data_IF_983110063398
#
_entry.id   IF_983110063398
#
_cell.length_a   1.000
_cell.length_b   1.000
_cell.length_c   1.000
_cell.angle_alpha   90.00
_cell.angle_beta   90.00
_cell.angle_gamma   90.00
#
_symmetry.space_group_name_H-M   'P 1'
#
loop_
_entity.id
_entity.type
_entity.pdbx_description
1 polymer ?
#
# COMPACT_ATOMS: atom_id res chain seq x y z
N UNK A 1 43.80 20.46 -48.20
CA UNK A 1 43.83 21.05 -47.19
C UNK A 1 41.93 21.63 -46.83
N UNK A 2 41.43 21.35 -45.67
CA UNK A 2 40.26 21.73 -45.30
C UNK A 2 40.66 23.18 -45.43
N UNK A 3 39.18 23.82 -44.79
CA UNK A 3 37.95 23.81 -44.97
C UNK A 3 37.33 25.31 -45.51
N UNK A 4 35.90 25.99 -45.94
CA UNK A 4 35.26 26.85 -45.83
C UNK A 4 34.09 27.14 -44.89
N UNK A 5 33.80 27.48 -44.26
CA UNK A 5 32.78 28.44 -43.71
C UNK A 5 31.90 28.38 -42.85
N UNK A 6 31.57 28.79 -41.56
CA UNK A 6 30.27 28.89 -40.89
C UNK A 6 29.37 29.60 -41.12
N UNK A 7 28.02 28.86 -40.86
CA UNK A 7 26.63 29.53 -40.26
C UNK A 7 26.01 30.29 -40.92
N UNK A 8 24.42 30.26 -40.48
CA UNK A 8 23.68 29.96 -39.13
C UNK A 8 22.37 29.71 -39.41
N UNK A 9 21.74 29.24 -38.39
CA UNK A 9 20.82 28.51 -37.86
C UNK A 9 19.65 28.20 -38.03
N UNK A 10 18.97 26.85 -38.37
CA UNK A 10 17.44 27.03 -38.11
C UNK A 10 16.87 26.00 -37.31
N UNK A 11 15.98 25.95 -36.87
CA UNK A 11 15.41 25.16 -35.35
C UNK A 11 14.33 23.72 -35.66
N UNK A 12 14.94 22.82 -36.16
CA UNK A 12 13.93 21.69 -36.06
C UNK A 12 13.54 21.33 -34.56
N UNK A 13 12.42 21.49 -34.16
CA UNK A 13 11.47 20.78 -33.11
C UNK A 13 11.39 19.46 -34.00
N UNK A 14 11.69 18.40 -32.98
CA UNK A 14 11.13 17.11 -32.92
C UNK A 14 10.25 16.99 -32.39
N UNK A 15 8.60 16.16 -32.67
CA UNK A 15 7.59 16.37 -31.83
C UNK A 15 8.25 14.75 -31.11
N UNK A 16 7.66 14.91 -29.87
CA UNK A 16 7.72 13.84 -28.92
C UNK A 16 6.61 12.60 -29.50
N UNK A 17 7.47 11.47 -29.77
CA UNK A 17 7.14 10.23 -30.02
C UNK A 17 6.03 9.61 -28.57
N UNK A 18 4.83 9.72 -29.38
CA UNK A 18 3.29 9.01 -28.47
C UNK A 18 3.88 8.50 -27.19
N UNK A 19 3.60 8.88 -26.39
CA UNK A 19 3.65 8.53 -25.09
C UNK A 19 2.11 7.43 -24.18
N UNK A 20 1.35 7.91 -25.64
CA UNK A 20 -0.23 7.41 -25.26
C UNK A 20 -0.22 5.48 -26.12
N UNK A 21 0.89 5.19 -26.91
CA UNK A 21 0.66 4.12 -27.41
C UNK A 21 1.61 3.13 -26.63
N UNK A 22 2.93 3.94 -26.28
CA UNK A 22 3.26 2.80 -24.94
C UNK A 22 2.43 2.62 -23.85
N UNK A 23 2.41 3.33 -22.77
CA UNK A 23 1.01 2.94 -22.33
C UNK A 23 0.02 2.11 -22.17
N UNK A 24 -0.42 2.14 -23.62
CA UNK A 24 -1.62 1.34 -24.39
C UNK A 24 -0.95 -0.12 -24.41
N UNK A 25 0.36 -0.07 -25.16
CA UNK A 25 0.81 -1.67 -24.99
C UNK A 25 1.48 -2.01 -24.43
N UNK A 26 1.20 -0.76 -22.66
CA UNK A 26 2.21 -1.90 -21.52
C UNK A 26 1.11 -2.72 -20.90
N UNK A 27 -0.49 -1.85 -21.56
CA UNK A 27 -1.99 -2.11 -20.39
C UNK A 27 -2.28 -3.38 -20.93
N UNK A 28 -2.14 -3.56 -22.56
CA UNK A 28 -1.77 -4.79 -23.54
C UNK A 28 -1.62 -5.80 -23.02
N UNK A 29 -0.31 -5.50 -22.73
CA UNK A 29 0.90 -6.71 -22.72
C UNK A 29 0.49 -7.22 -21.33
N UNK A 30 0.00 -6.30 -19.95
CA UNK A 30 -0.47 -7.10 -18.58
C UNK A 30 -1.19 -7.84 -18.90
N UNK A 31 -2.57 -7.54 -19.76
CA UNK A 31 -3.74 -7.99 -20.01
C UNK A 31 -3.21 -9.30 -20.49
N UNK A 32 -2.28 -10.12 -21.46
CA UNK A 32 -2.12 -10.98 -22.01
C UNK A 32 -1.38 -11.54 -20.87
N UNK A 33 -0.31 -11.55 -20.30
CA UNK A 33 0.13 -11.87 -19.52
C UNK A 33 -0.78 -12.68 -18.13
N UNK A 34 -1.65 -11.67 -17.43
CA UNK A 34 -2.50 -12.19 -16.72
C UNK A 34 -3.60 -13.68 -17.35
N UNK A 35 -4.34 -13.63 -18.52
CA UNK A 35 -4.72 -14.02 -19.20
C UNK A 35 -4.09 -15.67 -19.72
N UNK A 36 -2.49 -15.30 -19.90
CA UNK A 36 -2.08 -16.56 -20.24
C UNK A 36 -1.67 -17.33 -18.63
N UNK A 37 -1.44 -16.75 -17.79
CA UNK A 37 -1.22 -17.02 -16.14
C UNK A 37 -2.55 -17.72 -15.76
N UNK A 38 -4.13 -17.26 -16.16
CA UNK A 38 -5.49 -17.48 -16.02
C UNK A 38 -5.51 -18.93 -16.75
N UNK A 39 -4.58 -18.97 -17.92
CA UNK A 39 -5.20 -20.55 -18.59
C UNK A 39 -3.69 -21.49 -18.45
N UNK A 40 -3.19 -21.00 -17.80
CA UNK A 40 -2.59 -22.41 -17.53
C UNK A 40 -2.94 -22.71 -15.80
N UNK A 41 -3.44 -21.61 -15.32
CA UNK A 41 -4.04 -22.52 -14.15
C UNK A 41 -5.31 -23.73 -13.97
N UNK A 42 -6.13 -23.44 -15.70
CA UNK A 42 -6.70 -24.26 -15.88
C UNK A 42 -6.88 -25.53 -16.45
N UNK A 43 -5.69 -25.70 -16.68
CA UNK A 43 -5.03 -27.00 -17.36
C UNK A 43 -4.03 -27.88 -16.38
N UNK A 44 -3.60 -27.30 -15.05
CA UNK A 44 -3.45 -27.87 -14.07
C UNK A 44 -4.08 -28.91 -12.77
N UNK A 45 -5.07 -29.68 -13.45
CA UNK A 45 -5.97 -30.70 -12.40
C UNK A 45 -5.38 -30.78 -11.38
N UNK A 46 -4.95 -29.94 -10.73
CA UNK A 46 -5.49 -30.32 -8.47
C UNK A 46 -7.13 -29.85 -8.27
N UNK A 47 -7.76 -30.52 -7.75
CA UNK A 47 -8.81 -30.01 -7.25
C UNK A 47 -8.54 -29.67 -5.77
N UNK A 48 -7.73 -28.62 -5.48
CA UNK A 48 -7.80 -28.00 -4.27
C UNK A 48 -8.13 -26.46 -4.71
N UNK A 49 -9.09 -26.44 -4.02
CA UNK A 49 -9.17 -24.46 -4.03
C UNK A 49 -8.12 -24.06 -3.67
N UNK A 50 -7.01 -24.00 -4.45
CA UNK A 50 -6.23 -22.95 -4.49
C UNK A 50 -6.57 -21.19 -4.54
N UNK A 51 -6.98 -20.94 -3.72
CA UNK A 51 -7.45 -19.03 -4.34
C UNK A 51 -5.88 -18.64 -5.10
N UNK A 52 -6.14 -18.37 -6.38
CA UNK A 52 -5.21 -17.65 -6.85
C UNK A 52 -3.80 -16.91 -5.53
N UNK A 53 -2.88 -16.27 -6.21
CA UNK A 53 -2.50 -15.19 -5.74
C UNK A 53 -3.25 -14.28 -5.16
N UNK A 54 -3.34 -13.57 -3.33
CA UNK A 54 -3.87 -13.30 -2.95
C UNK A 54 -3.25 -11.53 -3.17
N UNK A 55 -4.40 -10.32 -3.78
CA UNK A 55 -3.51 -9.21 -4.15
C UNK A 55 -3.87 -8.28 -3.02
N UNK A 56 -2.78 -7.76 -2.93
CA UNK A 56 -3.18 -6.40 -1.87
C UNK A 56 -2.39 -4.95 -2.02
N UNK A 57 -4.07 -4.28 -2.24
CA UNK A 57 -3.53 -2.61 -2.10
C UNK A 57 -3.33 -1.79 -1.22
N UNK A 58 -2.70 -0.85 -1.26
CA UNK A 58 -2.25 -0.19 -0.02
C UNK A 58 -2.77 1.37 -0.99
N UNK A 59 -3.00 1.93 0.05
CA UNK A 59 -3.64 3.84 -0.59
C UNK A 59 -3.70 4.64 0.64
N UNK A 60 -3.28 5.76 0.63
CA UNK A 60 -3.99 7.05 1.41
C UNK A 60 -4.71 7.66 0.54
N UNK A 61 -6.06 7.81 0.69
CA UNK A 61 -6.88 8.31 0.14
C UNK A 61 -7.28 9.91 -0.01
N UNK A 62 -6.93 10.54 1.07
CA UNK A 62 -7.21 11.67 1.62
C UNK A 62 -8.33 12.18 1.15
N UNK A 63 -10.01 11.94 2.31
CA UNK A 63 -11.24 11.76 1.99
C UNK A 63 -11.64 10.53 1.37
N UNK A 64 -11.87 9.45 1.85
CA UNK A 64 -13.05 8.22 1.10
C UNK A 64 -14.25 8.65 0.57
N UNK A 65 -14.11 8.95 -0.32
CA UNK A 65 -15.58 8.79 -1.43
C UNK A 65 -16.14 7.76 -1.81
N UNK A 66 -17.45 7.89 -2.06
CA UNK A 66 -18.25 6.87 -2.81
C UNK A 66 -17.60 6.21 -3.64
N UNK A 67 -17.10 7.48 -4.51
CA UNK A 67 -16.54 7.35 -6.02
C UNK A 67 -14.87 6.49 -5.89
N UNK A 68 -14.11 6.73 -4.90
CA UNK A 68 -13.01 6.47 -4.35
C UNK A 68 -12.99 5.03 -4.02
N UNK A 69 -13.84 4.80 -3.22
CA UNK A 69 -14.26 3.08 -2.74
C UNK A 69 -14.55 2.66 -4.02
N UNK A 70 -15.19 2.91 -4.78
CA UNK A 70 -15.91 1.76 -5.96
C UNK A 70 -14.29 1.84 -7.41
N UNK A 71 -14.07 2.90 -7.03
CA UNK A 71 -12.65 2.51 -7.60
C UNK A 71 -11.44 2.13 -7.51
N UNK A 72 -11.45 2.01 -5.75
CA UNK A 72 -10.57 0.77 -5.12
C UNK A 72 -11.00 -0.59 -5.20
N UNK A 73 -12.10 -0.82 -4.84
CA UNK A 73 -12.81 -2.24 -5.48
C UNK A 73 -12.45 -2.95 -6.52
N UNK A 74 -12.91 -2.03 -7.66
CA UNK A 74 -12.59 -2.26 -8.92
C UNK A 74 -11.33 -2.76 -9.02
N UNK A 75 -10.19 -2.36 -8.38
CA UNK A 75 -9.05 -3.01 -8.75
C UNK A 75 -8.73 -4.38 -8.47
N UNK A 76 -9.71 -4.97 -8.15
CA UNK A 76 -9.95 -6.57 -7.79
C UNK A 76 -9.14 -7.13 -6.54
N UNK A 77 -8.51 -6.28 -5.37
CA UNK A 77 -7.12 -7.10 -5.16
C UNK A 77 -8.21 -7.53 -3.90
N UNK A 78 -7.68 -8.61 -3.04
CA UNK A 78 -8.36 -9.81 -2.04
C UNK A 78 -8.44 -8.64 -0.63
N UNK A 79 -7.68 -7.69 -0.86
CA UNK A 79 -7.34 -6.87 0.78
C UNK A 79 -6.76 -5.56 0.35
N UNK A 80 -7.61 -4.58 0.72
CA UNK A 80 -6.99 -3.52 0.31
C UNK A 80 -6.79 -2.44 1.37
N UNK A 81 -6.04 -1.92 1.84
CA UNK A 81 -5.73 -1.42 2.85
C UNK A 81 -5.51 0.12 2.61
N UNK A 82 -6.71 0.80 3.62
CA UNK A 82 -7.04 2.72 3.50
C UNK A 82 -6.46 3.28 4.25
N UNK A 83 -6.07 4.29 4.23
CA UNK A 83 -5.41 5.50 4.92
C UNK A 83 -6.34 7.37 5.09
N UNK A 84 -5.86 7.84 5.72
CA UNK A 84 -7.16 8.90 5.65
C UNK A 84 -8.55 8.94 4.73
N UNK A 85 -9.60 8.37 5.71
CA UNK A 85 -10.58 8.10 5.25
C UNK A 85 -11.53 9.02 5.42
N UNK A 86 -11.03 9.82 6.32
CA UNK A 86 -12.40 11.56 7.11
C UNK A 86 -13.35 11.25 6.86
N UNK A 87 -13.80 9.58 7.41
CA UNK A 87 -15.00 9.73 7.85
C UNK A 87 -15.78 9.40 8.77
N UNK A 88 -16.32 9.99 10.01
CA UNK A 88 -17.29 8.82 10.87
C UNK A 88 -17.53 7.82 11.10
N UNK A 89 -17.38 6.94 11.92
CA UNK A 89 -18.12 5.50 12.22
C UNK A 89 -19.39 5.82 11.49
N UNK A 90 -20.33 6.56 11.83
CA UNK A 90 -21.71 6.12 10.96
C UNK A 90 -21.29 5.89 9.53
N UNK A 91 -20.55 7.37 9.28
CA UNK A 91 -20.70 7.45 7.46
C UNK A 91 -19.89 6.01 7.10
N UNK A 92 -18.72 5.57 7.54
CA UNK A 92 -17.80 3.94 7.40
C UNK A 92 -19.26 3.27 7.88
N UNK A 93 -19.98 2.93 8.57
CA UNK A 93 -21.00 2.00 8.43
C UNK A 93 -21.83 2.14 7.50
N UNK A 94 -21.98 2.73 6.88
CA UNK A 94 -23.33 3.27 5.77
C UNK A 94 -22.70 3.31 4.20
N UNK A 95 -21.34 2.88 4.46
CA UNK A 95 -21.03 2.76 3.31
C UNK A 95 -21.04 1.50 2.61
N UNK A 96 -21.44 1.82 1.10
CA UNK A 96 -21.68 0.51 0.21
C UNK A 96 -20.25 -0.45 -0.15
N UNK A 97 -20.00 -1.48 0.51
CA UNK A 97 -18.61 -2.05 0.40
C UNK A 97 -18.73 -3.30 -0.74
N UNK A 98 -20.12 -4.08 -1.61
CA UNK A 98 -20.12 -4.82 -2.20
C UNK A 98 -20.04 -6.10 -1.64
N UNK A 99 -18.79 -6.60 -1.91
CA UNK A 99 -17.89 -7.74 -1.93
C UNK A 99 -16.80 -8.02 -1.01
N UNK A 100 -17.10 -6.69 -0.05
CA UNK A 100 -16.12 -6.67 0.94
C UNK A 100 -16.50 -6.35 2.28
N UNK A 101 -15.96 -7.00 2.75
CA UNK A 101 -16.22 -6.53 4.29
C UNK A 101 -15.26 -5.07 4.98
N UNK A 102 -15.43 -4.28 5.66
CA UNK A 102 -14.90 -3.08 5.58
C UNK A 102 -14.61 -3.27 7.56
N UNK A 103 -13.44 -2.93 7.98
CA UNK A 103 -12.77 -2.78 9.10
C UNK A 103 -12.05 -1.13 9.38
N UNK A 104 -12.50 -0.81 9.95
CA UNK A 104 -12.00 0.85 9.74
C UNK A 104 -12.04 1.42 11.90
N UNK A 105 -10.87 2.36 11.75
CA UNK A 105 -10.94 3.10 12.97
C UNK A 105 -11.18 4.67 11.98
N UNK A 106 -12.17 5.19 12.41
CA UNK A 106 -12.47 6.85 12.19
C UNK A 106 -11.64 7.68 13.69
N UNK A 107 -11.15 8.61 13.29
CA UNK A 107 -10.90 9.89 14.27
C UNK A 107 -11.74 10.45 14.66
N UNK A 108 -12.09 10.86 15.80
CA UNK A 108 -13.26 12.06 15.94
C UNK A 108 -11.95 13.68 15.54
N UNK A 109 -12.77 14.28 14.80
CA UNK A 109 -11.97 15.71 14.52
C UNK A 109 -11.73 15.81 12.68
N UNK A 110 -10.74 16.53 12.49
CA UNK A 110 -10.67 16.74 10.70
C UNK A 110 -9.41 16.31 10.38
N UNK A 111 -9.53 15.18 9.53
CA UNK A 111 -8.85 14.49 8.98
C UNK A 111 -8.23 12.96 9.52
N UNK A 112 -7.64 12.21 9.37
CA UNK A 112 -7.35 11.12 9.82
C UNK A 112 -8.45 9.72 9.34
N UNK A 113 -8.16 8.53 10.08
CA UNK A 113 -8.92 7.42 9.54
C UNK A 113 -8.29 6.62 8.92
N UNK A 114 -8.38 5.44 9.90
CA UNK A 114 -7.96 4.43 8.68
C UNK A 114 -8.77 2.87 8.88
N UNK A 115 -8.49 2.35 7.57
CA UNK A 115 -9.55 1.16 6.94
C UNK A 115 -8.76 -0.25 6.24
N UNK A 116 -8.94 -1.19 6.46
CA UNK A 116 -8.79 -2.55 5.77
C UNK A 116 -10.13 -2.89 5.17
N UNK A 117 -9.83 -3.06 3.85
CA UNK A 117 -11.44 -3.81 3.25
C UNK A 117 -10.69 -5.09 3.07
N UNK A 118 -11.23 -6.41 3.11
CA UNK A 118 -11.04 -7.67 2.90
C UNK A 118 -12.07 -8.48 2.18
N UNK A 119 -11.57 -9.38 0.68
CA UNK A 119 -13.03 -9.80 0.13
C UNK A 119 -13.88 -10.90 0.77
N UNK A 120 -14.91 -10.76 0.56
CA UNK A 120 -15.95 -11.66 1.78
C UNK A 120 -15.65 -13.12 1.03
N UNK A 121 -15.02 -13.64 0.58
CA UNK A 121 -14.58 -14.73 0.12
C UNK A 121 -13.64 -15.68 0.60
N UNK A 122 -13.23 -14.24 1.62
CA UNK A 122 -12.16 -14.97 2.63
C UNK A 122 -12.63 -14.50 4.18
N UNK A 123 -12.12 -15.29 5.09
CA UNK A 123 -12.57 -15.23 6.09
C UNK A 123 -11.71 -14.29 6.98
N UNK A 124 -12.56 -13.21 7.85
CA UNK A 124 -11.33 -12.43 8.56
C UNK A 124 -12.04 -11.82 9.87
N UNK A 125 -11.13 -11.64 10.15
CA UNK A 125 -11.43 -10.81 11.99
C UNK A 125 -10.55 -9.82 12.61
N UNK A 126 -11.61 -9.09 13.18
CA UNK A 126 -10.43 -7.51 13.76
C UNK A 126 -9.79 -8.42 14.78
N UNK A 127 -8.40 -7.25 14.98
CA UNK A 127 -7.49 -8.05 16.52
C UNK A 127 -7.71 -6.75 16.59
N UNK A 128 -8.33 -6.60 18.38
CA UNK A 128 -8.14 -6.09 19.03
C UNK A 128 -7.15 -5.17 19.85
N UNK A 129 -7.04 -4.29 19.01
CA UNK A 129 -5.59 -3.46 19.52
C UNK A 129 -6.22 -1.62 20.21
N UNK A 130 -6.07 -1.97 21.36
CA UNK A 130 -6.40 -1.02 22.02
C UNK A 130 -5.44 0.23 22.03
N UNK A 131 -5.12 1.50 21.33
CA UNK A 131 -4.58 2.60 21.38
C UNK A 131 -5.06 3.29 22.34
N UNK A 132 -4.25 3.90 23.59
CA UNK A 132 -4.56 4.86 24.41
C UNK A 132 -5.06 6.13 23.95
N UNK A 133 -6.13 6.90 24.51
CA UNK A 133 -6.72 8.10 24.19
C UNK A 133 -5.57 8.95 24.06
N UNK A 134 -4.48 9.41 24.86
CA UNK A 134 -3.47 10.06 24.95
C UNK A 134 -2.27 10.02 23.77
N UNK A 135 -2.22 8.40 23.32
CA UNK A 135 -1.48 8.88 21.86
C UNK A 135 -2.49 8.98 20.79
N UNK A 136 -2.32 10.24 20.48
CA UNK A 136 -2.86 10.72 19.14
C UNK A 136 -1.72 10.53 17.76
N UNK A 137 -1.38 9.92 18.01
CA UNK A 137 0.10 10.08 17.33
C UNK A 137 -0.52 9.01 15.95
N UNK A 138 -0.77 7.68 16.31
CA UNK A 138 -0.63 6.70 15.63
C UNK A 138 -2.33 6.12 15.65
N UNK A 139 -2.86 6.02 14.67
CA UNK A 139 -4.23 5.44 14.13
C UNK A 139 -4.05 4.04 13.12
N UNK A 140 -4.49 2.57 13.90
CA UNK A 140 -4.30 1.73 13.24
C UNK A 140 -5.52 0.71 13.14
N UNK A 141 -5.81 0.30 12.15
CA UNK A 141 -6.39 -1.26 12.10
C UNK A 141 -5.71 -2.35 11.99
N UNK A 142 -6.51 -3.28 12.63
CA UNK A 142 -6.17 -5.26 12.16
C UNK A 142 -6.40 -5.88 12.15
N UNK A 143 -6.43 -6.66 11.36
CA UNK A 143 -7.30 -7.44 10.64
C UNK A 143 -6.35 -9.18 10.52
N UNK A 144 -7.05 -9.88 11.06
CA UNK A 144 -6.72 -11.28 11.11
C UNK A 144 -7.27 -11.96 9.77
N UNK A 145 -7.18 -12.27 8.71
CA UNK A 145 -7.26 -13.18 7.24
C UNK A 145 -6.60 -14.39 7.12
N UNK A 146 -7.91 -15.62 6.80
CA UNK A 146 -7.38 -16.68 6.36
C UNK A 146 -7.06 -17.08 5.45
N UNK A 147 -5.98 -17.32 5.15
CA UNK A 147 -5.68 -17.42 3.53
C UNK A 147 -6.16 -19.03 3.44
N UNK A 148 -5.77 -19.99 4.08
CA UNK A 148 -5.79 -21.21 3.76
C UNK A 148 -6.26 -22.38 5.00
N UNK A 149 -6.12 -23.45 5.04
CA UNK A 149 -6.60 -24.56 6.25
C UNK A 149 -5.25 -24.45 6.85
N UNK A 150 -5.41 -23.63 7.91
CA UNK A 150 -3.77 -23.39 9.31
C UNK A 150 -2.97 -22.23 8.86
N UNK A 151 -3.17 -21.26 7.69
CA UNK A 151 -2.37 -19.79 7.86
C UNK A 151 -3.26 -19.02 7.64
N UNK A 152 -3.13 -18.03 8.64
CA UNK A 152 -3.67 -16.88 9.05
C UNK A 152 -2.38 -15.42 8.59
N UNK A 153 -3.50 -14.20 7.61
CA UNK A 153 -2.24 -13.52 7.72
C UNK A 153 -3.00 -12.61 8.67
N UNK A 154 -1.66 -11.54 9.03
CA UNK A 154 -2.10 -10.27 9.66
C UNK A 154 -1.82 -8.70 8.73
N UNK A 155 -3.08 -8.26 8.77
CA UNK A 155 -2.65 -7.41 7.72
C UNK A 155 -3.12 -5.78 9.16
N UNK A 156 -1.81 -4.98 8.72
CA UNK A 156 -2.49 -3.74 10.06
C UNK A 156 -2.35 -2.48 8.68
N UNK A 157 -3.49 -2.01 8.73
CA UNK A 157 -3.30 -0.44 8.52
C UNK A 157 -3.42 1.29 9.04
N UNK A 158 -2.43 1.32 8.84
CA UNK A 158 -1.28 2.47 10.19
C UNK A 158 -1.33 4.12 9.31
N UNK A 159 -1.68 4.76 10.04
CA UNK A 159 -1.41 6.31 9.80
C UNK A 159 -0.50 6.82 10.88
N UNK A 160 0.31 7.60 10.70
CA UNK A 160 1.02 8.41 11.78
C UNK A 160 0.63 10.04 11.30
N UNK A 161 0.17 9.90 12.63
CA UNK A 161 0.37 11.78 12.47
C UNK A 161 1.12 12.69 12.12
N UNK A 162 1.35 13.57 11.10
CA UNK A 162 2.40 14.69 10.89
C UNK A 162 2.66 15.60 12.28
N UNK A 163 3.52 16.38 12.94
CA UNK A 163 5.05 15.24 12.90
C UNK A 163 5.12 14.31 13.72
N UNK A 164 5.64 13.19 12.78
CA UNK A 164 5.76 11.56 13.14
C UNK A 164 6.13 11.40 14.55
N UNK A 165 6.13 10.20 15.35
CA UNK A 165 6.58 9.61 16.08
C UNK A 165 6.57 8.47 16.88
N UNK A 166 7.68 7.74 16.76
CA UNK A 166 7.45 6.26 17.26
C UNK A 166 6.94 6.27 18.66
N UNK A 167 5.76 5.81 18.96
CA UNK A 167 5.27 6.02 20.37
C UNK A 167 5.50 4.30 20.84
N UNK A 168 5.09 4.62 21.89
CA UNK A 168 5.09 2.73 22.81
C UNK A 168 3.39 2.04 21.74
N UNK A 169 2.73 2.74 21.86
CA UNK A 169 1.27 2.22 20.96
C UNK A 169 1.82 1.27 19.08
N UNK A 170 3.26 2.08 18.96
CA UNK A 170 3.86 1.48 17.74
C UNK A 170 4.71 0.08 17.98
N UNK A 171 5.51 0.46 18.69
CA UNK A 171 6.43 -0.76 19.17
C UNK A 171 5.32 -1.99 19.90
N UNK A 172 4.31 -1.64 20.69
CA UNK A 172 3.09 -2.67 20.86
C UNK A 172 2.62 -3.56 19.79
N UNK A 173 2.39 -2.76 18.38
CA UNK A 173 2.11 -3.53 17.41
C UNK A 173 2.89 -3.77 16.91
N UNK A 174 3.98 -3.81 16.85
CA UNK A 174 5.40 -4.84 15.67
C UNK A 174 5.76 -5.66 17.02
N UNK A 175 5.46 -5.60 18.19
CA UNK A 175 6.18 -6.81 19.03
C UNK A 175 5.47 -7.42 19.93
N UNK A 176 4.11 -7.03 19.92
CA UNK A 176 2.88 -7.96 20.30
C UNK A 176 2.32 -9.14 19.73
N UNK A 177 2.63 -9.19 18.25
CA UNK A 177 2.13 -10.35 17.49
C UNK A 177 2.98 -11.37 17.06
N UNK A 178 2.98 -12.41 17.22
CA UNK A 178 3.80 -13.38 17.53
C UNK A 178 4.56 -13.30 16.08
N UNK A 179 5.63 -13.81 16.66
CA UNK A 179 6.68 -13.58 15.32
C UNK A 179 6.70 -14.40 14.27
N UNK A 180 6.14 -15.64 14.18
CA UNK A 180 5.85 -17.05 13.53
C UNK A 180 5.01 -16.44 12.95
N UNK A 181 3.92 -15.46 13.24
CA UNK A 181 2.78 -15.22 12.31
C UNK A 181 3.15 -13.88 10.89
N UNK A 182 2.93 -14.25 9.73
CA UNK A 182 2.84 -13.10 8.94
C UNK A 182 1.93 -11.80 9.10
N UNK A 183 3.12 -10.96 8.77
CA UNK A 183 2.25 -9.75 9.19
C UNK A 183 2.35 -8.89 7.63
N UNK A 184 1.68 -8.28 7.48
CA UNK A 184 1.64 -7.00 6.54
C UNK A 184 1.32 -5.69 7.32
N UNK A 185 2.13 -5.05 7.39
CA UNK A 185 2.14 -3.65 7.89
C UNK A 185 2.20 -2.12 6.62
N UNK A 186 0.98 -2.13 6.32
CA UNK A 186 0.48 -0.94 5.77
C UNK A 186 0.42 -0.28 6.15
N UNK A 187 0.93 1.02 5.75
CA UNK A 187 0.55 2.67 6.19
C UNK A 187 1.46 3.66 5.66
N UNK A 188 0.60 5.06 5.83
CA UNK A 188 1.32 6.46 5.52
C UNK A 188 2.01 6.70 6.98
N UNK A 189 3.69 6.71 7.41
CA UNK A 189 3.93 6.89 8.28
C UNK A 189 4.75 8.09 8.54
N UNK A 190 4.10 9.03 7.43
CA UNK A 190 4.76 10.92 7.55
C UNK A 190 6.55 10.70 7.40
N UNK A 191 7.61 9.88 7.20
CA UNK A 191 8.39 10.42 7.61
C UNK A 191 9.20 9.35 6.38
N UNK A 192 10.94 10.36 6.32
CA UNK A 192 11.50 10.17 5.05
C UNK A 192 12.53 9.71 5.36
N UNK A 193 13.31 8.74 4.53
CA UNK A 193 14.36 7.81 4.85
C UNK A 193 15.46 7.68 3.84
N UNK A 194 16.39 7.50 3.63
CA UNK A 194 17.24 7.16 2.07
C UNK A 194 16.70 5.22 1.56
N UNK A 195 16.61 4.69 2.54
CA UNK A 195 16.11 3.40 2.13
C UNK A 195 14.86 3.02 1.02
N UNK A 196 14.02 3.59 1.54
CA UNK A 196 12.40 4.26 0.69
C UNK A 196 12.62 5.09 0.11
N UNK A 197 13.43 6.58 -0.14
CA UNK A 197 13.74 7.37 -0.81
C UNK A 197 15.31 7.65 -0.93
N UNK A 198 15.64 6.84 -1.88
CA UNK A 198 17.31 6.66 -2.29
C UNK A 198 17.55 8.33 -2.99
N UNK A 199 16.81 9.22 -2.92
CA UNK A 199 17.34 10.19 -3.63
C UNK A 199 16.53 11.72 -2.67
N UNK A 200 16.71 11.40 -0.98
CA UNK A 200 16.77 12.13 -0.36
C UNK A 200 18.10 12.57 -0.41
N UNK A 201 17.80 13.91 -0.03
CA UNK A 201 18.83 14.78 -0.09
C UNK A 201 19.71 15.52 1.60
N UNK A 202 18.21 15.18 2.22
CA UNK A 202 18.80 15.66 3.86
C UNK A 202 19.01 13.85 4.75
N UNK A 203 19.83 14.07 5.80
CA UNK A 203 20.02 13.04 6.55
C UNK A 203 18.72 12.51 6.97
N UNK A 204 18.55 11.12 7.01
CA UNK A 204 16.89 10.95 7.59
C UNK A 204 16.76 11.34 9.29
N UNK A 205 15.63 11.54 9.89
CA UNK A 205 15.64 12.33 11.37
C UNK A 205 15.66 10.93 11.90
N UNK A 206 16.20 11.06 13.03
CA UNK A 206 16.05 10.65 14.34
C UNK A 206 15.20 9.12 14.82
N UNK A 207 13.70 9.63 14.52
CA UNK A 207 12.37 9.12 14.16
C UNK A 207 12.07 8.02 12.98
N UNK A 208 12.74 8.43 12.09
CA UNK A 208 12.76 7.52 10.91
C UNK A 208 14.24 6.94 11.09
N UNK A 209 14.59 6.87 11.75
CA UNK A 209 16.08 5.75 12.02
C UNK A 209 15.61 4.84 12.98
N UNK A 210 14.43 5.22 14.07
CA UNK A 210 14.23 4.30 14.96
C UNK A 210 13.51 3.73 15.11
N UNK A 211 12.47 4.28 13.89
CA UNK A 211 11.66 3.03 13.66
C UNK A 211 11.58 2.00 12.46
N UNK A 212 12.72 2.21 11.34
CA UNK A 212 14.11 1.33 10.68
C UNK A 212 14.54 0.23 11.77
N UNK A 213 14.86 0.75 12.59
CA UNK A 213 15.35 -0.16 13.26
C UNK A 213 14.75 -0.69 14.36
N UNK A 214 13.53 -0.43 14.58
CA UNK A 214 12.23 -1.14 15.51
C UNK A 214 11.88 -1.95 14.32
N UNK A 215 11.49 -1.82 13.44
CA UNK A 215 10.72 -2.47 12.34
C UNK A 215 12.03 -3.67 12.28
N UNK A 216 13.35 -3.66 11.90
CA UNK A 216 14.27 -4.37 11.40
C UNK A 216 14.12 -5.85 12.98
N UNK A 217 14.28 -4.94 14.22
CA UNK A 217 14.65 -6.06 15.09
C UNK A 217 13.34 -6.82 15.42
N UNK A 218 12.24 -6.46 15.03
CA UNK A 218 10.56 -7.26 14.90
C UNK A 218 10.56 -7.89 13.68
N UNK A 219 11.82 -7.81 13.02
CA UNK A 219 11.46 -9.05 11.66
C UNK A 219 10.81 -8.90 10.46
N UNK A 220 10.58 -7.31 10.49
CA UNK A 220 9.97 -6.62 9.36
C UNK A 220 10.81 -6.43 8.12
N UNK A 221 10.85 -6.78 7.52
CA UNK A 221 11.24 -6.45 5.82
C UNK A 221 10.78 -5.03 4.96
N UNK A 222 10.94 -4.08 4.31
CA UNK A 222 11.32 -3.05 3.55
C UNK A 222 10.48 -3.82 2.29
N UNK A 223 9.11 -3.77 1.79
CA UNK A 223 8.96 -4.18 0.60
C UNK A 223 8.55 -3.23 -0.89
N UNK A 224 8.54 -2.07 -0.23
CA UNK A 224 8.39 -0.97 -1.58
C UNK A 224 9.79 -0.85 -2.08
N UNK A 225 9.64 -0.84 -3.20
CA UNK A 225 10.68 -0.60 -4.49
C UNK A 225 11.24 0.86 -4.43
N UNK A 226 12.71 1.20 -4.12
CA UNK A 226 13.35 2.34 -3.75
C UNK A 226 13.06 3.39 -4.83
N UNK A 227 12.95 4.25 -4.56
CA UNK A 227 12.89 5.20 -5.49
C UNK A 227 11.06 5.53 -6.56
N UNK A 228 10.46 4.46 -6.36
CA UNK A 228 9.10 4.48 -6.24
C UNK A 228 8.01 5.38 -5.57
N UNK A 229 8.20 6.84 -6.27
CA UNK A 229 7.35 8.23 -5.80
C UNK A 229 5.99 7.62 -5.44
N UNK A 230 5.22 7.47 -4.44
CA UNK A 230 3.79 7.33 -4.54
C UNK A 230 3.06 8.58 -3.67
N UNK A 231 3.54 9.68 -3.56
CA UNK A 231 2.36 11.18 -3.47
C UNK A 231 3.49 12.18 -4.00
N UNK A 232 3.00 12.58 -4.90
CA UNK A 232 3.36 13.75 -5.27
C UNK A 232 2.84 15.08 -5.64
N UNK A 233 3.63 16.26 -4.96
CA UNK A 233 3.15 17.85 -4.55
C UNK A 233 2.29 18.31 -6.17
N UNK A 234 1.24 18.52 -6.22
CA UNK A 234 0.88 19.25 -6.98
C UNK A 234 -0.46 18.27 -7.98
N UNK A 235 -0.33 16.85 -7.95
CA UNK A 235 -1.61 16.47 -8.66
C UNK A 235 -2.94 15.70 -7.70
N UNK A 236 -3.81 15.81 -7.96
CA UNK A 236 -4.74 15.49 -7.14
C UNK A 236 -5.35 13.83 -6.94
N UNK A 237 -4.20 13.38 -7.63
CA UNK A 237 -4.14 11.57 -8.18
C UNK A 237 -2.64 10.86 -7.06
N UNK A 238 -2.97 10.36 -6.18
CA UNK A 238 -2.05 9.85 -5.06
C UNK A 238 -1.78 8.15 -5.96
N UNK A 239 -1.03 7.72 -6.44
CA UNK A 239 -0.65 6.86 -6.87
C UNK A 239 -0.54 5.04 -6.29
N UNK A 240 -1.40 4.64 -6.83
CA UNK A 240 -1.96 3.24 -6.50
C UNK A 240 -0.58 1.87 -6.11
N UNK A 241 -0.59 2.02 -4.84
CA UNK A 241 0.64 0.47 -5.01
C UNK A 241 -0.39 -0.35 -4.80
N UNK A 242 -0.37 -0.83 -5.99
CA UNK A 242 -0.86 -2.77 -6.31
C UNK A 242 0.71 -3.53 -5.73
N UNK A 243 0.59 -3.83 -4.88
CA UNK A 243 1.53 -5.39 -4.70
C UNK A 243 0.84 -6.70 -5.16
N UNK A 244 1.42 -6.83 -6.23
CA UNK A 244 0.78 -8.94 -6.37
C UNK A 244 2.17 -9.24 -5.58
N UNK A 245 1.73 -9.26 -4.11
CA UNK A 245 2.42 -10.38 -3.54
C UNK A 245 2.22 -11.67 -3.29
N UNK A 246 2.28 -12.74 -4.17
CA UNK A 246 2.40 -13.74 -4.38
C UNK A 246 2.62 -14.89 -3.48
N UNK A 247 3.69 -14.80 -3.04
CA UNK A 247 4.62 -15.90 -2.70
C UNK A 247 5.25 -15.83 -1.17
N UNK A 248 5.07 -14.63 -0.50
CA UNK A 248 6.32 -14.78 0.48
C UNK A 248 5.72 -14.40 1.58
N UNK A 249 4.49 -14.76 1.96
CA UNK A 249 3.75 -14.76 3.22
C UNK A 249 4.27 -16.28 4.22
N UNK A 250 5.10 -16.92 3.86
CA UNK A 250 5.00 -18.51 4.56
C UNK A 250 5.41 -18.03 5.65
N UNK A 251 6.26 -17.12 6.35
CA UNK A 251 6.85 -16.55 7.53
C UNK A 251 7.15 -15.21 6.90
N UNK A 252 7.21 -14.27 6.38
CA UNK A 252 7.33 -13.27 6.19
C UNK A 252 6.30 -11.96 7.19
N UNK A 253 7.26 -11.05 7.59
CA UNK A 253 6.72 -10.03 8.17
C UNK A 253 7.29 -8.97 7.46
N UNK A 254 6.14 -7.68 6.59
CA UNK A 254 6.91 -6.99 5.55
C UNK A 254 5.88 -5.31 5.87
N UNK A 255 6.76 -4.68 5.73
CA UNK A 255 6.11 -3.15 6.20
C UNK A 255 6.00 -2.38 4.25
N UNK A 256 5.71 -1.79 4.06
CA UNK A 256 4.36 -1.15 3.26
C UNK A 256 4.69 0.88 3.58
N UNK A 257 5.19 1.28 2.79
CA UNK A 257 4.99 3.16 2.58
C UNK A 257 4.16 3.63 1.66
N UNK A 258 3.43 4.68 1.88
CA UNK A 258 3.32 5.88 1.55
C UNK A 258 4.04 6.86 1.42
N UNK A 259 5.02 6.61 0.58
CA UNK A 259 6.28 7.60 0.03
C UNK A 259 5.29 9.23 0.00
N UNK A 260 5.91 10.28 -0.08
CA UNK A 260 5.84 11.43 -0.40
C UNK A 260 6.95 12.03 -1.11
N UNK A 261 7.17 12.60 -2.64
CA UNK A 261 7.89 13.45 -2.94
C UNK A 261 7.32 14.93 -2.73
#
# INVERSE_FOLDING_TARGET
MEPCTWLPAERYFYPLLNSIGAYQRYTYCLRAVCDAQRQKLLLSGDIEQNPGPIAVLQMNVSCLTPSKLATLMAQGADIIAIQETWKSSEQIASMHTGDYVLYAQSRIGKGGGVAVLVRKTLRSKRIPLTIPQHDTSLEVVVVQVALDQNRDLIVASAYMRPPPQVTQSFRRLVNCLPASSPLLLCGDFNMHHPQWEPFLESSPSEVAAEFLELCTDAGLTLVNTPGEITYARGTREKILYRSDMVKAFDCARLVSFCVAA
#
